data_IF_132241198812
#
_entry.id   IF_132241198812
#
_cell.length_a   1.000
_cell.length_b   1.000
_cell.length_c   1.000
_cell.angle_alpha   90.00
_cell.angle_beta   90.00
_cell.angle_gamma   90.00
#
_symmetry.space_group_name_H-M   'P 1'
#
loop_
_entity.id
_entity.type
_entity.pdbx_description
1 polymer ?
#
# COMPACT_ATOMS: atom_id res chain seq x y z
N UNK A 1 28.89 22.17 -12.74
CA UNK A 1 27.08 22.66 -12.20
C UNK A 1 27.69 21.73 -10.98
N UNK A 2 27.24 22.19 -9.80
CA UNK A 2 26.99 21.48 -8.40
C UNK A 2 25.55 21.96 -8.17
N UNK A 3 24.62 21.45 -8.17
CA UNK A 3 23.16 21.60 -7.74
C UNK A 3 22.65 20.55 -7.56
N UNK A 4 21.14 20.47 -6.55
CA UNK A 4 19.53 19.97 -7.28
C UNK A 4 19.12 18.31 -7.24
N UNK A 5 20.46 17.68 -6.24
CA UNK A 5 20.07 16.47 -6.79
C UNK A 5 19.21 15.77 -5.33
N UNK A 6 19.85 16.87 -4.35
CA UNK A 6 19.31 16.17 -2.37
C UNK A 6 18.13 16.48 -2.56
N UNK A 7 17.43 17.68 -2.99
CA UNK A 7 16.16 18.32 -3.05
C UNK A 7 15.25 16.91 -3.52
N UNK A 8 15.20 15.85 -4.78
CA UNK A 8 14.79 15.41 -5.37
C UNK A 8 14.40 13.82 -4.50
N UNK A 9 15.76 13.72 -4.16
CA UNK A 9 16.12 12.40 -3.15
C UNK A 9 14.86 12.47 -1.95
N UNK A 10 15.26 13.64 -1.44
CA UNK A 10 13.93 13.73 -0.35
C UNK A 10 12.99 13.68 -0.56
N UNK A 11 12.80 14.41 -1.14
CA UNK A 11 10.94 14.39 -2.01
C UNK A 11 10.91 12.95 -2.21
N UNK A 12 10.96 11.99 -2.88
CA UNK A 12 10.90 10.52 -2.87
C UNK A 12 11.21 9.95 -2.10
N UNK A 13 11.85 10.07 -1.11
CA UNK A 13 12.07 9.54 0.79
C UNK A 13 10.77 10.14 1.13
N UNK A 14 10.07 11.10 1.29
CA UNK A 14 9.07 11.44 1.92
C UNK A 14 7.40 10.73 1.12
N UNK A 15 7.44 10.80 -0.05
CA UNK A 15 6.29 10.08 -1.02
C UNK A 15 6.61 8.52 -0.65
N UNK A 16 7.42 7.87 -0.92
CA UNK A 16 8.26 6.25 -0.42
C UNK A 16 7.22 6.14 0.84
N UNK A 17 7.72 6.74 2.02
CA UNK A 17 7.08 6.78 3.19
C UNK A 17 5.79 7.07 3.58
N UNK A 18 4.98 8.22 2.40
CA UNK A 18 3.27 8.57 2.46
C UNK A 18 2.56 7.29 2.10
N UNK A 19 3.13 6.27 0.72
CA UNK A 19 3.13 5.04 0.32
C UNK A 19 3.09 4.34 0.95
N UNK A 20 3.95 4.07 1.57
CA UNK A 20 4.13 2.76 2.43
C UNK A 20 3.14 2.57 3.70
N UNK A 21 2.93 4.07 4.22
CA UNK A 21 2.08 4.22 5.42
C UNK A 21 0.83 3.82 4.81
N UNK A 22 0.19 4.34 3.39
CA UNK A 22 -1.12 3.84 3.10
C UNK A 22 -1.21 2.29 2.57
N UNK A 23 -0.33 1.67 2.23
CA UNK A 23 -0.30 0.65 1.45
C UNK A 23 -0.73 0.15 2.91
N UNK A 24 0.31 0.16 4.26
CA UNK A 24 -0.41 -0.38 5.50
C UNK A 24 -1.95 -0.51 5.94
N UNK A 25 -1.62 1.15 5.50
CA UNK A 25 -3.57 1.52 6.03
C UNK A 25 -4.62 0.62 5.64
N UNK A 26 -4.42 0.34 4.19
CA UNK A 26 -5.49 -0.07 3.39
C UNK A 26 -5.25 -1.82 3.96
N UNK A 27 -4.09 -2.39 3.78
CA UNK A 27 -3.63 -3.81 3.93
C UNK A 27 -4.18 -4.52 5.02
N UNK A 28 -4.19 -3.30 5.84
CA UNK A 28 -4.38 -3.78 7.85
C UNK A 28 -5.60 -4.17 7.66
N UNK A 29 -6.47 -3.09 7.46
CA UNK A 29 -7.89 -3.09 7.46
C UNK A 29 -8.79 -4.71 6.83
N UNK A 30 -7.75 -4.99 5.66
CA UNK A 30 -8.57 -6.49 5.23
C UNK A 30 -8.35 -7.74 6.70
N UNK A 31 -7.63 -7.32 7.58
CA UNK A 31 -7.19 -9.07 8.62
C UNK A 31 -8.38 -7.88 10.02
N UNK A 32 -7.81 -6.88 10.23
CA UNK A 32 -8.61 -5.84 11.09
C UNK A 32 -10.34 -6.23 10.96
N UNK A 33 -10.83 -5.99 9.84
CA UNK A 33 -12.30 -6.44 9.60
C UNK A 33 -12.67 -7.94 9.82
N UNK A 34 -11.17 -8.83 9.99
CA UNK A 34 -11.69 -10.17 9.54
C UNK A 34 -12.10 -10.65 8.55
N UNK A 35 -11.98 -9.78 7.29
CA UNK A 35 -12.06 -10.51 5.93
C UNK A 35 -11.37 -11.94 5.67
N UNK A 36 -10.05 -11.27 6.31
CA UNK A 36 -9.19 -12.87 6.51
C UNK A 36 -8.38 -13.03 7.06
N UNK A 37 -7.62 -14.19 7.89
CA UNK A 37 -6.82 -13.79 8.91
C UNK A 37 -5.56 -13.35 7.96
N UNK A 38 -4.80 -12.53 9.45
CA UNK A 38 -3.71 -12.00 9.14
C UNK A 38 -2.94 -12.72 8.19
N UNK A 39 -2.39 -13.96 8.61
CA UNK A 39 -2.05 -14.63 7.54
C UNK A 39 -2.55 -15.03 6.37
N UNK A 40 -3.43 -15.40 6.14
CA UNK A 40 -4.36 -15.37 5.12
C UNK A 40 -3.99 -14.42 4.23
N UNK A 41 -3.96 -12.98 4.78
CA UNK A 41 -4.18 -11.84 3.98
C UNK A 41 -2.27 -11.86 3.14
N UNK A 42 -1.53 -11.87 4.26
CA UNK A 42 -0.10 -11.93 3.70
C UNK A 42 0.02 -12.74 2.30
N UNK A 43 -0.38 -14.66 2.39
CA UNK A 43 -0.59 -15.14 1.45
C UNK A 43 -1.06 -14.54 0.15
N UNK A 44 -2.30 -14.15 0.46
CA UNK A 44 -3.17 -13.55 -0.76
C UNK A 44 -2.29 -12.40 -1.09
N UNK A 45 -1.19 -11.88 -0.33
CA UNK A 45 -0.70 -10.53 -0.96
C UNK A 45 0.02 -11.25 -1.77
N UNK A 46 1.01 -11.79 -0.93
CA UNK A 46 2.29 -12.18 -1.96
C UNK A 46 1.98 -13.00 -3.24
N UNK A 47 0.52 -13.67 -3.45
CA UNK A 47 0.21 -14.17 -4.58
C UNK A 47 -0.32 -13.48 -5.70
N UNK A 48 -0.79 -11.92 -5.08
CA UNK A 48 -0.93 -10.90 -5.87
C UNK A 48 -0.15 -9.87 -6.27
N UNK A 49 1.21 -9.46 -5.84
CA UNK A 49 3.07 -9.31 -5.90
C UNK A 49 3.96 -10.31 -6.67
N UNK A 50 3.31 -11.56 -6.50
CA UNK A 50 3.99 -12.83 -7.07
C UNK A 50 5.25 -12.73 -6.21
N UNK A 51 5.71 -12.30 -5.18
CA UNK A 51 6.95 -12.10 -4.48
C UNK A 51 6.87 -13.24 -2.88
N UNK A 52 7.68 -13.50 -3.01
CA UNK A 52 7.47 -14.56 -1.51
C UNK A 52 7.29 -14.24 -0.78
N UNK A 53 6.54 -14.82 0.41
CA UNK A 53 5.48 -14.37 1.95
C UNK A 53 6.91 -13.80 2.47
N UNK A 54 7.92 -14.28 2.74
CA UNK A 54 9.25 -13.89 3.51
C UNK A 54 9.74 -12.15 2.68
N UNK A 55 9.16 -11.60 1.47
CA UNK A 55 9.79 -10.89 1.21
C UNK A 55 8.72 -9.48 0.55
N UNK A 56 7.39 -9.96 1.79
CA UNK A 56 6.19 -9.23 1.53
C UNK A 56 6.17 -8.43 2.68
N UNK A 57 7.11 -7.48 2.95
CA UNK A 57 7.42 -6.59 3.76
C UNK A 57 6.79 -5.32 3.35
N UNK A 58 6.32 -4.56 3.82
CA UNK A 58 5.80 -3.50 3.16
C UNK A 58 6.66 -2.16 3.35
N UNK A 59 7.41 -1.89 3.94
CA UNK A 59 8.30 -1.36 5.17
C UNK A 59 9.95 -1.82 3.69
N UNK A 60 9.98 -2.52 2.90
CA UNK A 60 10.61 -2.90 2.34
C UNK A 60 10.32 -2.39 0.40
N UNK A 61 9.21 -2.18 0.58
CA UNK A 61 8.16 -2.04 -0.82
C UNK A 61 9.19 -0.91 -1.36
N UNK A 62 8.85 -0.62 -2.93
CA UNK A 62 9.09 0.46 -4.00
C UNK A 62 7.95 1.31 -3.82
N UNK A 63 8.21 2.57 -4.24
CA UNK A 63 7.18 3.22 -4.45
C UNK A 63 5.26 2.34 -5.65
N UNK A 64 6.37 1.68 -6.49
CA UNK A 64 5.81 0.73 -7.61
C UNK A 64 4.67 -0.08 -6.82
N UNK A 65 5.31 -1.05 -5.97
CA UNK A 65 4.81 -1.94 -4.84
C UNK A 65 3.80 -1.77 -4.07
N UNK A 66 4.07 -0.46 -3.16
CA UNK A 66 2.97 0.62 -2.35
C UNK A 66 1.81 0.82 -3.64
N UNK A 67 1.98 1.16 -4.29
CA UNK A 67 0.85 1.71 -4.98
C UNK A 67 0.00 0.34 -5.29
N UNK A 68 0.42 -0.69 -5.57
CA UNK A 68 -0.10 -1.32 -6.08
C UNK A 68 -1.05 -2.21 -5.38
N UNK A 69 -0.29 -2.77 -3.98
CA UNK A 69 -0.92 -3.23 -2.43
C UNK A 69 -1.96 -2.09 -2.26
N UNK A 70 -2.19 -0.84 -2.13
CA UNK A 70 -3.01 0.10 -1.69
C UNK A 70 -4.28 -0.24 -2.82
N UNK A 71 -3.91 -0.44 -4.82
CA UNK A 71 -4.95 -0.57 -5.31
C UNK A 71 -5.67 -1.61 -4.82
N UNK A 72 -4.92 -3.07 -4.42
CA UNK A 72 -5.69 -4.35 -4.82
C UNK A 72 -6.27 -4.16 -3.25
N UNK A 73 -5.58 -3.79 -2.28
CA UNK A 73 -6.52 -3.90 -0.85
C UNK A 73 -7.56 -2.83 -1.05
N UNK A 74 -7.77 -1.85 -1.96
CA UNK A 74 -8.92 -1.05 -1.71
C UNK A 74 -10.06 -1.84 -2.78
N UNK A 75 -9.79 -2.42 -3.66
CA UNK A 75 -10.88 -3.59 -4.31
C UNK A 75 -11.10 -4.12 -3.58
N UNK A 76 -10.58 -4.79 -2.76
CA UNK A 76 -10.58 -6.59 -2.00
C UNK A 76 -11.85 -5.17 -0.51
N UNK A 77 -11.26 -4.43 -0.22
CA UNK A 77 -11.98 -4.14 0.78
C UNK A 77 -13.29 -2.99 0.38
N UNK A 78 -13.39 -2.87 -1.09
CA UNK A 78 -14.81 -2.36 -1.58
C UNK A 78 -15.88 -3.49 -2.09
N UNK A 79 -15.02 -4.84 -2.43
CA UNK A 79 -15.43 -5.83 -2.67
C UNK A 79 -16.78 -6.81 -1.77
N UNK A 80 -16.09 -6.15 -0.42
CA UNK A 80 -16.98 -6.55 0.87
C UNK A 80 -17.56 -5.32 1.47
N UNK A 81 -18.38 -4.25 0.41
CA UNK A 81 -19.03 -3.57 1.37
C UNK A 81 -18.23 -2.58 2.43
N UNK A 82 -16.86 -2.48 2.39
CA UNK A 82 -15.66 -2.18 3.56
C UNK A 82 -15.53 -0.43 2.42
N UNK A 83 -16.27 0.44 2.94
CA UNK A 83 -16.18 2.07 2.43
C UNK A 83 -14.98 2.68 2.97
N UNK A 84 -13.42 2.33 2.77
CA UNK A 84 -12.98 2.90 2.90
C UNK A 84 -12.75 4.33 2.72
N UNK A 85 -13.69 5.23 3.35
CA UNK A 85 -14.01 6.81 3.47
C UNK A 85 -12.73 7.06 3.37
N UNK A 86 -11.96 7.49 2.40
CA UNK A 86 -11.01 8.46 1.67
C UNK A 86 -11.58 9.76 0.77
N UNK A 87 -11.91 10.58 1.74
CA UNK A 87 -11.83 11.87 1.32
C UNK A 87 -10.98 12.56 -0.08
N UNK A 88 -11.06 11.64 -1.48
CA UNK A 88 -10.17 11.92 -2.31
C UNK A 88 -11.50 12.52 -2.90
N UNK A 89 -11.17 14.20 -2.90
CA UNK A 89 -12.36 15.53 -3.25
C UNK A 89 -12.90 14.69 -4.65
N UNK A 90 -13.74 14.04 -5.19
CA UNK A 90 -14.22 14.43 -6.63
C UNK A 90 -14.66 15.63 -6.18
N UNK A 91 -14.14 16.88 -7.17
CA UNK A 91 -14.94 17.76 -7.09
C UNK A 91 -14.16 18.62 -8.45
N UNK A 92 -14.88 18.75 -9.34
CA UNK A 92 -15.03 19.62 -10.39
C UNK A 92 -13.80 19.42 -11.65
#
# INVERSE_FOLDING_TARGET
HKGTDQALGRLANKQLRVLKHEAHEYFDKIWRFKLMKRTEAYTWLSSVLELPEEYTHIGMFSEKTCRQVIYVSKQLLQKYGIESKTPYCEND
#
